data_IF_684897009731
#
_entry.id   IF_684897009731
#
_cell.length_a   1.000
_cell.length_b   1.000
_cell.length_c   1.000
_cell.angle_alpha   90.00
_cell.angle_beta   90.00
_cell.angle_gamma   90.00
#
_symmetry.space_group_name_H-M   'P 1'
#
loop_
_entity.id
_entity.type
_entity.pdbx_description
1 polymer ?
#
# COMPACT_ATOMS: atom_id res chain seq x y z
N UNK A 1 12.39 -12.99 50.63
CA UNK A 1 12.18 -14.30 49.86
C UNK A 1 10.94 -13.89 49.13
N UNK A 2 9.37 -13.16 49.86
CA UNK A 2 8.46 -12.71 48.70
C UNK A 2 8.63 -11.89 47.70
N UNK A 3 9.70 -10.99 47.79
CA UNK A 3 9.45 -10.21 46.78
C UNK A 3 10.62 -10.76 44.87
N UNK A 4 11.12 -11.90 45.48
CA UNK A 4 11.65 -12.73 44.54
C UNK A 4 10.47 -13.76 43.18
N UNK A 5 9.85 -13.88 44.01
CA UNK A 5 8.54 -14.51 43.72
C UNK A 5 7.90 -13.97 42.26
N UNK A 6 7.58 -12.49 42.44
CA UNK A 6 6.89 -11.79 42.04
C UNK A 6 7.50 -10.68 40.69
N UNK A 7 9.22 -11.44 40.67
CA UNK A 7 9.75 -10.57 39.75
C UNK A 7 9.84 -12.04 38.40
N UNK A 8 9.98 -12.90 38.67
CA UNK A 8 10.01 -14.42 37.82
C UNK A 8 8.16 -14.38 37.37
N UNK A 9 7.43 -14.27 37.97
CA UNK A 9 5.92 -14.23 37.40
C UNK A 9 5.71 -12.92 36.12
N UNK A 10 6.25 -11.84 36.52
CA UNK A 10 6.15 -10.33 35.53
C UNK A 10 6.99 -10.74 34.17
N UNK A 11 8.02 -11.71 34.31
CA UNK A 11 9.01 -11.82 33.05
C UNK A 11 8.67 -12.86 32.15
N UNK A 12 7.97 -14.21 32.95
CA UNK A 12 7.25 -15.16 32.50
C UNK A 12 5.99 -15.08 31.90
N UNK A 13 4.85 -13.50 31.96
CA UNK A 13 3.94 -13.24 31.36
C UNK A 13 4.30 -12.37 29.69
N UNK A 14 5.35 -11.98 29.70
CA UNK A 14 6.27 -11.26 28.67
C UNK A 14 6.24 -12.62 27.15
N UNK A 15 6.55 -13.45 27.88
CA UNK A 15 6.48 -14.99 26.61
C UNK A 15 5.10 -15.03 25.94
N UNK A 16 3.99 -14.94 26.88
CA UNK A 16 2.90 -15.16 26.29
C UNK A 16 1.61 -13.68 25.99
N UNK A 17 2.72 -12.84 25.61
CA UNK A 17 1.76 -11.70 24.51
C UNK A 17 1.38 -12.78 23.15
N UNK A 18 0.32 -12.78 22.39
CA UNK A 18 0.12 -13.36 21.46
C UNK A 18 0.92 -12.58 20.51
N UNK A 19 1.62 -12.85 19.84
CA UNK A 19 2.50 -12.24 18.29
C UNK A 19 1.10 -12.12 17.81
N UNK A 20 0.82 -10.29 17.95
CA UNK A 20 -0.68 -9.78 17.29
C UNK A 20 0.42 -9.59 15.73
N UNK A 21 0.24 -10.86 14.96
CA UNK A 21 1.05 -10.84 13.42
C UNK A 21 -0.50 -9.54 12.86
N UNK A 22 0.75 -8.33 12.29
CA UNK A 22 0.18 -7.10 11.71
C UNK A 22 -1.29 -8.20 10.88
N UNK A 23 -2.17 -7.61 10.85
CA UNK A 23 -3.43 -7.94 10.52
C UNK A 23 -3.45 -8.14 8.75
N UNK A 24 -2.79 -7.20 8.27
CA UNK A 24 -2.25 -7.28 6.83
C UNK A 24 -0.94 -8.07 6.11
N UNK A 25 -0.25 -8.71 7.55
CA UNK A 25 0.57 -9.84 7.13
C UNK A 25 -0.13 -11.37 6.49
N UNK A 26 -1.34 -11.63 7.55
CA UNK A 26 -2.22 -12.62 7.47
C UNK A 26 -2.87 -12.73 5.82
N UNK A 27 -3.77 -11.57 6.08
CA UNK A 27 -4.23 -10.82 4.88
C UNK A 27 -3.42 -11.29 3.63
N UNK A 28 -1.97 -10.73 3.27
CA UNK A 28 -0.81 -11.13 2.43
C UNK A 28 -0.48 -12.47 2.79
N UNK A 29 -0.77 -13.15 3.15
CA UNK A 29 -0.57 -15.09 3.34
C UNK A 29 -1.76 -15.71 2.52
N UNK A 30 -2.86 -15.02 2.67
CA UNK A 30 -4.39 -15.39 1.86
C UNK A 30 -3.98 -15.36 0.65
N UNK A 31 -3.72 -13.89 0.38
CA UNK A 31 -3.94 -13.65 -1.07
C UNK A 31 -2.47 -14.46 -1.88
N UNK A 32 -1.65 -14.45 -1.22
CA UNK A 32 -0.66 -15.16 -2.00
C UNK A 32 -0.99 -16.99 -2.08
N UNK A 33 -1.82 -17.31 -1.16
CA UNK A 33 -2.42 -18.37 -1.25
C UNK A 33 -3.71 -18.46 -2.19
N UNK A 34 -4.77 -17.27 -2.87
CA UNK A 34 -5.36 -16.88 -3.72
C UNK A 34 -4.51 -17.28 -5.04
N UNK A 35 -3.46 -16.43 -5.21
CA UNK A 35 -2.65 -16.27 -6.49
C UNK A 35 -2.35 -17.44 -6.90
N UNK A 36 -1.86 -18.41 -6.29
CA UNK A 36 -1.17 -19.87 -6.40
C UNK A 36 -2.30 -20.91 -7.14
N UNK A 37 -3.74 -20.59 -6.58
CA UNK A 37 -4.61 -21.58 -6.45
C UNK A 37 -5.36 -20.85 -7.98
N UNK A 38 -5.42 -19.79 -8.53
CA UNK A 38 -5.87 -18.91 -9.96
C UNK A 38 -4.38 -19.35 -10.95
N UNK A 39 -3.57 -19.27 -10.55
CA UNK A 39 -2.30 -19.68 -11.57
C UNK A 39 -2.29 -20.99 -11.31
N UNK A 40 -2.88 -22.40 -10.60
CA UNK A 40 -3.27 -23.52 -11.10
C UNK A 40 -4.53 -23.83 -11.72
N UNK A 41 -5.74 -22.55 -11.67
CA UNK A 41 -6.81 -23.13 -12.58
C UNK A 41 -6.77 -22.15 -13.84
N UNK A 42 -5.47 -21.60 -14.29
CA UNK A 42 -5.57 -21.03 -15.46
C UNK A 42 -4.75 -22.19 -16.41
N UNK A 43 -3.75 -23.09 -15.81
CA UNK A 43 -2.84 -24.40 -16.22
C UNK A 43 -4.19 -25.49 -16.44
N UNK A 44 -5.14 -25.63 -15.54
CA UNK A 44 -6.10 -26.05 -15.67
C UNK A 44 -7.46 -25.87 -16.90
N UNK A 45 -7.57 -24.85 -16.97
CA UNK A 45 -8.55 -24.18 -17.73
C UNK A 45 -7.31 -24.01 -19.47
N UNK A 46 -6.06 -23.82 -19.24
CA UNK A 46 -5.73 -24.60 -21.16
C UNK A 46 -5.45 -25.58 -21.18
N UNK A 47 -5.26 -26.55 -20.43
CA UNK A 47 -5.37 -27.87 -20.61
C UNK A 47 -6.94 -28.40 -21.04
N UNK A 48 -7.97 -28.33 -20.46
CA UNK A 48 -9.63 -28.16 -20.79
C UNK A 48 -9.76 -27.79 -21.86
N UNK A 49 -9.58 -26.19 -22.27
CA UNK A 49 -9.80 -25.73 -23.63
C UNK A 49 -9.11 -26.01 -24.67
N UNK A 50 -7.57 -26.97 -24.91
CA UNK A 50 -7.20 -27.65 -25.85
C UNK A 50 -7.85 -29.05 -26.29
N UNK A 51 -8.34 -29.39 -25.54
CA UNK A 51 -8.87 -30.68 -25.50
C UNK A 51 -10.22 -30.50 -25.79
N UNK A 52 -11.19 -29.46 -25.66
CA UNK A 52 -12.10 -29.41 -26.38
C UNK A 52 -12.33 -28.65 -27.77
N UNK A 53 -11.14 -28.08 -28.37
CA UNK A 53 -10.18 -27.59 -29.73
C UNK A 53 -10.31 -28.34 -29.96
N UNK A 54 -9.73 -29.82 -29.41
CA UNK A 54 -9.56 -30.79 -30.48
C UNK A 54 -10.79 -31.66 -30.60
N UNK A 55 -11.60 -32.19 -29.67
CA UNK A 55 -12.41 -33.68 -29.88
C UNK A 55 -13.64 -32.91 -29.94
N UNK A 56 -13.88 -31.45 -29.68
CA UNK A 56 -15.15 -30.89 -29.64
C UNK A 56 -16.54 -31.81 -29.25
N UNK A 57 -16.12 -33.00 -28.72
CA UNK A 57 -17.44 -34.24 -27.55
C UNK A 57 -17.73 -32.91 -26.49
N UNK A 58 -19.18 -33.41 -26.37
CA UNK A 58 -19.90 -32.95 -25.32
C UNK A 58 -19.23 -33.13 -23.51
N UNK A 59 -18.86 -34.24 -23.83
CA UNK A 59 -17.50 -34.35 -22.68
C UNK A 59 -16.87 -33.32 -22.57
N UNK A 60 -15.96 -32.96 -23.45
CA UNK A 60 -14.92 -31.74 -23.84
C UNK A 60 -15.27 -30.72 -23.60
N UNK A 61 -16.54 -30.24 -23.78
CA UNK A 61 -17.29 -29.40 -23.98
C UNK A 61 -17.32 -29.06 -22.43
N UNK A 62 -18.20 -30.16 -21.74
CA UNK A 62 -18.44 -29.81 -20.29
C UNK A 62 -17.18 -29.84 -19.37
N UNK A 63 -16.14 -30.68 -19.39
CA UNK A 63 -14.40 -30.47 -18.52
C UNK A 63 -14.56 -28.59 -18.79
N UNK A 64 -14.33 -28.02 -20.02
CA UNK A 64 -13.83 -27.06 -20.66
C UNK A 64 -14.96 -25.92 -19.78
N UNK A 65 -16.12 -25.89 -19.64
CA UNK A 65 -17.12 -25.05 -18.92
C UNK A 65 -16.83 -25.18 -18.01
N UNK A 66 -16.26 -26.50 -17.02
CA UNK A 66 -16.22 -26.44 -15.74
C UNK A 66 -15.19 -25.88 -14.86
N UNK A 67 -13.61 -26.01 -15.95
CA UNK A 67 -12.57 -25.22 -15.71
C UNK A 67 -12.88 -24.43 -16.20
N UNK A 68 -13.66 -23.78 -16.77
CA UNK A 68 -13.76 -22.11 -17.02
C UNK A 68 -14.73 -21.47 -15.68
N UNK A 69 -15.49 -21.58 -15.35
CA UNK A 69 -16.05 -21.60 -13.63
C UNK A 69 -15.32 -21.21 -12.78
N UNK A 70 -14.33 -22.28 -12.17
CA UNK A 70 -13.34 -22.22 -11.43
C UNK A 70 -12.46 -21.61 -11.78
N UNK A 71 -11.91 -21.07 -13.05
CA UNK A 71 -10.60 -19.99 -13.49
C UNK A 71 -11.37 -19.04 -12.93
N UNK A 72 -12.55 -18.63 -13.58
CA UNK A 72 -12.99 -17.25 -13.08
C UNK A 72 -13.47 -17.22 -11.83
N UNK A 73 -13.98 -18.40 -11.06
CA UNK A 73 -13.90 -18.00 -9.68
C UNK A 73 -12.71 -17.50 -9.02
N UNK A 74 -11.83 -18.22 -9.36
CA UNK A 74 -10.14 -18.11 -8.60
C UNK A 74 -9.93 -16.91 -9.31
N UNK A 75 -10.28 -16.01 -10.36
CA UNK A 75 -9.98 -14.89 -10.42
C UNK A 75 -10.09 -13.49 -9.77
N UNK A 76 -11.90 -14.07 -9.43
CA UNK A 76 -12.44 -13.03 -8.57
C UNK A 76 -11.81 -12.77 -6.97
N UNK A 77 -11.68 -14.14 -7.01
CA UNK A 77 -11.23 -14.77 -5.38
C UNK A 77 -9.91 -14.50 -4.93
N UNK A 78 -9.25 -14.37 -6.07
CA UNK A 78 -7.41 -13.64 -6.10
C UNK A 78 -7.67 -12.14 -6.16
N UNK A 79 -8.41 -11.49 -6.54
CA UNK A 79 -8.73 -9.93 -6.69
C UNK A 79 -8.80 -9.71 -5.81
N UNK A 80 -10.22 -10.23 -4.95
CA UNK A 80 -10.55 -9.69 -4.12
C UNK A 80 -9.72 -9.99 -2.79
N UNK A 81 -9.15 -10.86 -2.61
CA UNK A 81 -7.98 -10.97 -1.55
C UNK A 81 -6.81 -9.93 -1.40
N UNK A 82 -6.52 -9.28 -2.92
CA UNK A 82 -5.61 -8.44 -2.82
C UNK A 82 -6.29 -7.33 -2.12
N UNK A 83 -7.51 -6.87 -2.91
CA UNK A 83 -8.38 -5.26 -2.36
C UNK A 83 -8.35 -5.66 -0.87
N UNK A 84 -8.68 -6.80 0.21
CA UNK A 84 -8.62 -6.70 1.36
C UNK A 84 -7.19 -6.97 2.22
N UNK A 85 -6.38 -7.17 1.70
CA UNK A 85 -4.71 -7.03 1.89
C UNK A 85 -4.67 -5.38 1.87
N UNK A 86 -4.99 -5.01 0.72
CA UNK A 86 -4.54 -3.17 0.52
C UNK A 86 -5.64 -2.73 1.70
N UNK A 87 -6.69 -2.58 2.28
CA UNK A 87 -7.60 -2.24 3.32
C UNK A 87 -7.06 -2.53 4.50
N UNK A 88 -6.13 -3.99 4.98
CA UNK A 88 -5.72 -4.23 5.96
C UNK A 88 -4.15 -2.94 6.22
N UNK A 89 -3.49 -2.55 4.96
CA UNK A 89 -2.05 -1.79 4.96
C UNK A 89 -2.79 -0.42 4.73
N UNK A 90 -3.87 -0.16 4.70
CA UNK A 90 -4.77 1.37 4.64
C UNK A 90 -5.20 1.34 6.25
N UNK A 91 -5.49 0.17 6.92
CA UNK A 91 -5.73 -0.02 7.83
C UNK A 91 -4.15 0.74 8.89
N UNK A 92 -3.39 -0.30 9.14
CA UNK A 92 -1.86 -0.28 9.40
C UNK A 92 -1.28 1.53 9.16
N UNK A 93 -1.93 2.11 7.76
CA UNK A 93 -1.16 3.25 8.16
C UNK A 93 -1.76 4.49 9.11
N UNK A 94 -0.48 5.24 9.39
CA UNK A 94 -1.09 5.98 10.80
C UNK A 94 -0.54 7.27 9.98
N UNK A 95 -0.13 7.79 8.62
CA UNK A 95 0.16 8.55 8.19
C UNK A 95 -0.58 9.36 7.24
N UNK A 96 -1.37 8.65 6.84
CA UNK A 96 -3.00 9.24 6.40
C UNK A 96 -3.71 9.86 7.37
N UNK A 97 -4.62 10.67 6.68
CA UNK A 97 -5.46 11.94 7.35
C UNK A 97 -6.67 10.68 7.58
N UNK A 98 -7.84 10.23 8.21
CA UNK A 98 -8.69 9.59 8.30
C UNK A 98 -9.83 9.64 7.13
N UNK A 99 -9.81 11.20 6.70
CA UNK A 99 -10.71 11.62 5.02
C UNK A 99 -10.34 10.51 4.30
N UNK A 100 -8.69 10.41 3.66
CA UNK A 100 -8.45 9.77 3.40
C UNK A 100 -8.39 8.34 2.30
N UNK A 101 -8.33 8.38 4.42
CA UNK A 101 -8.32 6.46 4.35
C UNK A 101 -9.86 5.78 4.17
N UNK A 102 -10.57 6.64 5.25
CA UNK A 102 -11.90 6.28 4.57
C UNK A 102 -12.39 6.10 2.91
N UNK A 103 -12.14 7.30 2.69
CA UNK A 103 -12.01 7.47 0.53
C UNK A 103 -11.35 6.43 0.06
N UNK A 104 -10.23 5.88 0.32
CA UNK A 104 -9.46 4.62 0.12
C UNK A 104 -10.51 3.41 0.14
N UNK A 105 -11.02 3.26 1.40
CA UNK A 105 -11.95 2.26 2.02
C UNK A 105 -13.02 2.14 1.11
N UNK A 106 -13.82 3.31 1.14
CA UNK A 106 -14.94 3.00 0.15
C UNK A 106 -14.87 2.96 -0.90
N UNK A 107 -13.64 2.95 -1.90
CA UNK A 107 -13.19 2.77 -3.45
C UNK A 107 -13.04 0.94 -3.40
N UNK A 108 -12.31 0.62 -2.16
CA UNK A 108 -11.99 -0.39 -2.32
C UNK A 108 -13.17 -1.37 -2.41
N UNK A 109 -14.23 -1.03 -1.21
CA UNK A 109 -15.57 -2.03 -0.36
C UNK A 109 -16.90 -1.52 -1.62
N UNK A 110 -16.26 -0.36 -2.76
CA UNK A 110 -17.06 -0.66 -4.19
C UNK A 110 -16.32 -1.82 -4.96
N UNK A 111 -15.16 -2.07 -5.00
CA UNK A 111 -14.83 -3.01 -5.98
C UNK A 111 -14.78 -4.63 -5.83
N UNK A 112 -14.99 -4.57 -4.08
CA UNK A 112 -15.58 -5.85 -3.12
C UNK A 112 -16.97 -6.65 -3.50
N UNK A 113 -17.44 -5.48 -3.42
CA UNK A 113 -19.32 -5.64 -3.97
C UNK A 113 -19.29 -5.78 -5.02
N UNK A 114 -18.73 -5.33 -6.34
CA UNK A 114 -18.60 -5.80 -7.55
C UNK A 114 -17.86 -7.03 -8.06
N UNK A 115 -16.92 -7.66 -6.93
CA UNK A 115 -16.70 -9.14 -7.41
C UNK A 115 -17.29 -9.89 -6.75
N UNK A 116 -18.14 -9.79 -5.88
CA UNK A 116 -18.92 -10.91 -4.84
C UNK A 116 -20.01 -10.85 -6.07
N UNK A 117 -20.68 -9.30 -6.37
CA UNK A 117 -21.71 -9.94 -7.36
C UNK A 117 -21.99 -10.91 -8.49
N UNK A 118 -20.20 -9.91 -9.49
CA UNK A 118 -19.89 -10.99 -10.32
C UNK A 118 -20.01 -11.95 -10.18
N UNK A 119 -19.07 -12.86 -8.76
CA UNK A 119 -19.00 -14.16 -8.44
C UNK A 119 -20.39 -14.89 -8.73
N UNK A 120 -21.36 -14.40 -8.18
CA UNK A 120 -22.35 -14.87 -7.82
C UNK A 120 -23.24 -15.35 -9.24
N UNK A 121 -22.86 -13.92 -10.34
CA UNK A 121 -23.13 -14.60 -11.82
C UNK A 121 -22.76 -15.72 -12.64
N UNK A 122 -21.35 -15.99 -11.53
CA UNK A 122 -20.56 -16.97 -12.02
C UNK A 122 -20.81 -18.33 -11.97
N UNK A 123 -21.58 -18.23 -10.56
CA UNK A 123 -22.12 -19.64 -10.05
C UNK A 123 -23.64 -19.90 -10.94
N UNK A 124 -24.41 -19.14 -11.80
CA UNK A 124 -25.35 -19.36 -12.56
C UNK A 124 -24.72 -19.40 -14.27
N UNK A 125 -23.67 -19.82 -14.26
CA UNK A 125 -22.99 -20.19 -15.91
C UNK A 125 -23.38 -21.40 -15.79
N UNK A 126 -24.38 -21.81 -17.14
CA UNK A 126 -24.88 -22.75 -17.84
C UNK A 126 -24.01 -23.70 -18.81
N UNK A 127 -23.53 -22.68 -19.59
CA UNK A 127 -22.70 -22.48 -21.34
C UNK A 127 -21.73 -21.85 -21.35
N UNK A 128 -20.71 -21.97 -22.52
CA UNK A 128 -19.22 -21.36 -22.82
C UNK A 128 -19.76 -19.77 -22.92
N UNK A 129 -20.50 -19.43 -23.42
CA UNK A 129 -21.05 -18.79 -23.67
C UNK A 129 -21.30 -17.59 -22.40
N UNK A 130 -21.90 -17.79 -22.08
CA UNK A 130 -22.40 -17.12 -20.63
C UNK A 130 -21.12 -16.99 -19.73
N UNK A 131 -20.30 -17.93 -20.25
CA UNK A 131 -18.77 -17.76 -18.96
C UNK A 131 -18.36 -16.78 -20.12
N UNK A 132 -18.36 -16.82 -20.67
CA UNK A 132 -17.57 -15.73 -21.44
C UNK A 132 -18.02 -13.91 -21.69
N UNK A 133 -19.69 -14.06 -21.53
CA UNK A 133 -20.19 -12.70 -21.05
C UNK A 133 -20.17 -12.69 -19.54
N UNK A 134 -20.23 -13.28 -18.85
CA UNK A 134 -19.33 -13.01 -17.36
C UNK A 134 -17.82 -12.74 -17.19
N UNK A 135 -16.91 -13.07 -18.28
CA UNK A 135 -15.78 -12.72 -17.91
C UNK A 135 -15.37 -10.93 -18.67
N UNK A 136 -16.66 -10.46 -19.69
CA UNK A 136 -16.60 -9.09 -20.23
C UNK A 136 -16.99 -8.18 -19.72
N UNK A 137 -18.10 -8.96 -18.41
CA UNK A 137 -18.51 -8.21 -17.27
C UNK A 137 -17.08 -7.22 -16.50
N UNK A 138 -16.23 -8.48 -16.43
CA UNK A 138 -15.18 -8.06 -15.75
C UNK A 138 -14.57 -6.77 -16.15
N UNK A 139 -14.05 -7.26 -17.60
CA UNK A 139 -13.29 -7.02 -18.42
C UNK A 139 -13.59 -5.28 -18.47
N UNK A 140 -15.07 -5.06 -18.20
CA UNK A 140 -15.29 -4.13 -19.07
C UNK A 140 -15.29 -2.82 -17.63
N UNK A 141 -15.21 -3.48 -16.34
CA UNK A 141 -14.69 -2.70 -15.06
C UNK A 141 -13.84 -2.70 -14.91
N UNK A 142 -12.23 -2.94 -15.60
CA UNK A 142 -11.24 -3.12 -15.35
C UNK A 142 -10.39 -2.02 -15.32
N UNK A 143 -10.77 -0.97 -15.82
CA UNK A 143 -9.86 0.58 -16.13
C UNK A 143 -11.07 0.85 -14.38
N UNK A 144 -11.88 1.02 -14.08
CA UNK A 144 -12.19 1.30 -12.90
C UNK A 144 -11.64 0.94 -11.19
N UNK A 145 -11.44 -0.61 -12.08
CA UNK A 145 -10.81 -1.25 -10.49
C UNK A 145 -9.60 -0.88 -10.57
N UNK A 146 -8.91 -1.04 -12.08
CA UNK A 146 -7.09 -0.20 -11.70
C UNK A 146 -7.15 0.84 -11.51
N UNK A 147 -7.88 1.71 -11.70
CA UNK A 147 -7.58 3.17 -10.89
C UNK A 147 -8.13 2.92 -9.18
N UNK A 148 -8.89 1.92 -8.95
CA UNK A 148 -9.42 2.17 -7.18
C UNK A 148 -8.02 1.77 -6.73
N UNK A 149 -7.47 0.64 -7.05
CA UNK A 149 -5.98 0.54 -6.66
C UNK A 149 -4.81 1.07 -7.10
N UNK A 150 -4.78 1.60 -8.09
CA UNK A 150 -3.58 2.65 -8.02
C UNK A 150 -3.72 3.50 -7.10
N UNK A 151 -4.82 4.29 -7.26
CA UNK A 151 -5.15 5.30 -6.27
C UNK A 151 -4.52 5.13 -5.03
N UNK A 152 -5.43 4.04 -4.23
CA UNK A 152 -4.60 3.18 -3.20
C UNK A 152 -3.57 3.35 -2.99
N UNK A 153 -2.32 1.98 -3.46
CA UNK A 153 -1.24 2.16 -3.11
C UNK A 153 -0.79 3.39 -3.36
N UNK A 154 -0.88 4.18 -3.83
CA UNK A 154 -0.19 5.98 -4.07
C UNK A 154 -0.52 6.48 -2.55
N UNK A 155 -1.80 5.89 -2.34
CA UNK A 155 -2.51 6.84 -0.95
C UNK A 155 -1.31 5.99 0.49
N UNK A 156 -1.19 5.09 0.48
CA UNK A 156 -0.62 4.15 0.96
C UNK A 156 1.28 4.65 1.28
N UNK A 157 1.35 4.88 0.10
CA UNK A 157 3.24 4.74 -0.14
C UNK A 157 3.11 6.42 0.14
N UNK A 158 2.13 7.35 0.18
CA UNK A 158 1.93 9.09 0.92
C UNK A 158 1.91 8.94 2.26
N UNK A 159 0.99 7.91 2.40
CA UNK A 159 0.64 8.05 4.23
C UNK A 159 2.50 7.52 4.87
N UNK A 160 2.80 6.80 4.39
CA UNK A 160 4.46 6.21 5.41
C UNK A 160 5.21 7.18 4.88
N UNK A 161 5.13 8.18 3.77
CA UNK A 161 6.12 9.12 3.80
C UNK A 161 5.81 10.35 5.02
N UNK A 162 4.23 10.42 4.86
CA UNK A 162 3.63 11.74 5.77
C UNK A 162 4.27 10.84 7.26
N UNK A 163 4.29 10.01 7.74
CA UNK A 163 4.63 9.09 8.93
C UNK A 163 5.91 9.58 9.33
N UNK A 164 7.26 9.37 8.14
CA UNK A 164 8.27 9.93 8.37
C UNK A 164 8.39 11.52 8.64
N UNK A 165 7.64 12.30 7.86
CA UNK A 165 7.90 13.94 8.10
C UNK A 165 6.99 14.09 9.35
N UNK A 166 6.04 13.48 9.90
CA UNK A 166 5.93 13.90 11.49
C UNK A 166 6.61 13.52 12.05
N UNK A 167 7.72 12.39 12.29
CA UNK A 167 8.71 12.22 13.05
C UNK A 167 9.97 13.59 12.62
N UNK A 168 9.92 13.93 11.34
CA UNK A 168 10.81 14.76 10.79
C UNK A 168 10.42 16.31 11.59
N UNK A 169 9.07 16.55 11.88
CA UNK A 169 8.31 17.53 12.59
C UNK A 169 8.05 18.24 14.40
N UNK A 170 8.40 16.74 14.49
CA UNK A 170 8.84 16.34 15.80
C UNK A 170 10.28 16.48 16.51
N UNK A 171 11.01 16.62 15.56
CA UNK A 171 12.66 16.37 16.02
C UNK A 171 13.10 17.43 15.56
N UNK A 172 12.38 18.66 14.56
CA UNK A 172 13.07 19.78 13.84
C UNK A 172 12.92 20.76 15.14
N UNK A 173 11.68 20.97 15.83
CA UNK A 173 11.68 21.91 16.73
C UNK A 173 12.31 21.77 18.35
N UNK A 174 12.81 20.65 18.34
CA UNK A 174 13.78 20.11 19.40
C UNK A 174 14.84 20.40 19.26
N UNK A 175 15.64 20.24 18.51
CA UNK A 175 16.82 20.99 17.60
C UNK A 175 17.16 22.15 17.85
N UNK A 176 16.29 23.29 17.35
CA UNK A 176 16.12 24.17 17.16
C UNK A 176 16.14 24.89 18.73
N UNK A 177 15.20 24.49 19.78
CA UNK A 177 14.98 24.86 21.24
C UNK A 177 17.03 24.46 21.19
N UNK A 178 17.12 23.61 21.11
CA UNK A 178 18.66 22.77 21.44
C UNK A 178 19.73 23.97 21.37
N UNK A 179 19.58 24.57 19.91
CA UNK A 179 20.30 25.34 19.48
C UNK A 179 20.30 26.56 19.97
N UNK A 180 19.40 27.14 19.99
CA UNK A 180 19.06 28.41 21.13
C UNK A 180 19.54 28.63 21.80
N UNK A 181 19.12 27.56 22.79
CA UNK A 181 19.23 27.65 24.16
C UNK A 181 21.39 27.74 24.53
N UNK A 182 21.62 26.76 23.83
CA UNK A 182 22.87 26.83 24.05
C UNK A 182 23.67 27.71 22.82
N UNK A 183 22.90 28.77 22.53
CA UNK A 183 23.61 30.07 21.60
C UNK A 183 24.93 30.62 22.24
N UNK A 184 24.82 31.07 23.12
CA UNK A 184 25.96 31.63 23.95
C UNK A 184 26.93 31.12 24.02
N UNK A 185 27.05 29.83 23.98
CA UNK A 185 28.62 28.89 23.60
C UNK A 185 28.60 28.21 22.98
N UNK A 186 28.61 28.36 21.49
CA UNK A 186 28.69 28.30 20.35
C UNK A 186 29.53 29.31 19.64
N UNK A 187 30.48 29.35 18.79
CA UNK A 187 31.57 29.77 18.20
C UNK A 187 30.67 30.75 17.33
N UNK A 188 30.67 32.04 16.27
CA UNK A 188 30.11 32.94 15.25
C UNK A 188 30.40 31.82 14.32
N UNK A 189 31.05 31.32 13.81
CA UNK A 189 31.20 30.32 12.58
C UNK A 189 30.30 29.05 12.93
N UNK A 190 30.16 28.54 13.70
CA UNK A 190 29.49 27.18 14.30
C UNK A 190 28.35 27.84 14.07
N UNK A 191 27.42 28.93 14.56
CA UNK A 191 26.51 29.32 14.64
C UNK A 191 25.99 29.74 13.28
N UNK A 192 26.62 30.32 12.39
CA UNK A 192 26.35 30.19 10.90
C UNK A 192 26.17 29.07 10.51
N UNK A 193 26.91 27.84 10.78
CA UNK A 193 26.23 26.57 10.39
C UNK A 193 25.31 25.75 10.44
N UNK A 194 25.06 25.91 12.07
CA UNK A 194 23.70 25.87 12.24
C UNK A 194 22.00 26.18 11.38
N UNK A 195 22.70 27.30 11.31
CA UNK A 195 21.45 28.33 10.70
C UNK A 195 21.21 27.76 9.70
N UNK A 196 22.79 27.74 8.83
CA UNK A 196 22.08 27.10 7.33
C UNK A 196 22.03 25.41 7.12
N UNK A 197 21.89 24.89 8.12
CA UNK A 197 21.64 23.66 8.29
C UNK A 197 19.92 23.94 8.48
N UNK A 198 19.61 24.27 9.66
CA UNK A 198 18.25 24.90 10.02
C UNK A 198 17.17 25.57 8.50
N UNK A 199 17.92 26.33 7.83
CA UNK A 199 17.53 26.48 6.26
C UNK A 199 17.22 25.76 5.49
N UNK A 200 18.30 24.55 5.48
CA UNK A 200 18.19 23.56 4.41
C UNK A 200 17.18 22.04 4.34
N UNK A 201 17.29 22.34 6.41
CA UNK A 201 16.23 21.46 6.92
C UNK A 201 14.29 21.62 6.32
N UNK A 202 14.33 23.35 6.65
CA UNK A 202 12.82 23.35 6.53
C UNK A 202 12.68 23.98 5.22
N UNK A 203 13.88 24.31 4.60
CA UNK A 203 13.35 24.47 2.58
C UNK A 203 13.29 22.80 1.90
N UNK A 204 13.86 21.89 2.70
CA UNK A 204 13.66 20.37 2.51
C UNK A 204 11.84 19.73 2.71
N UNK A 205 11.66 20.20 3.81
CA UNK A 205 10.65 20.01 4.35
C UNK A 205 9.51 20.50 3.50
N UNK A 206 9.78 21.80 3.29
CA UNK A 206 8.76 22.46 2.20
C UNK A 206 8.41 22.07 1.04
N UNK A 207 9.52 21.35 0.61
CA UNK A 207 9.71 20.86 -0.96
C UNK A 207 8.37 19.70 -0.98
N UNK A 208 8.94 18.61 -0.03
CA UNK A 208 8.78 17.36 0.45
C UNK A 208 6.97 17.95 0.77
N UNK A 209 6.28 18.79 1.38
CA UNK A 209 4.60 19.39 1.23
C UNK A 209 4.03 19.54 -0.01
N UNK A 210 4.92 20.01 -0.88
CA UNK A 210 4.68 20.93 -1.91
C UNK A 210 4.22 19.57 -2.98
N UNK A 211 5.20 18.36 -3.13
CA UNK A 211 5.24 17.61 -3.43
C UNK A 211 4.10 16.71 -3.09
N UNK A 212 3.72 16.16 -2.17
CA UNK A 212 2.82 15.57 -1.33
C UNK A 212 1.32 16.28 -1.81
N UNK A 213 1.41 17.56 -1.43
CA UNK A 213 -0.05 18.37 -2.08
C UNK A 213 -0.43 18.13 -3.82
N UNK A 214 0.36 18.03 -4.31
CA UNK A 214 1.01 17.24 -5.73
C UNK A 214 0.12 15.87 -5.88
N UNK A 215 1.05 15.16 -5.49
CA UNK A 215 0.55 14.21 -5.68
C UNK A 215 -0.95 13.51 -5.14
N UNK A 216 -1.42 14.21 -3.88
CA UNK A 216 -2.82 14.18 -3.37
C UNK A 216 -3.61 14.33 -4.38
N UNK A 217 -3.74 15.63 -5.19
CA UNK A 217 -4.40 16.29 -6.14
C UNK A 217 -4.41 15.18 -7.18
N UNK A 218 -3.58 15.07 -7.81
CA UNK A 218 -3.58 13.93 -8.71
C UNK A 218 -3.63 12.84 -8.83
N UNK A 219 -3.61 11.96 -7.63
CA UNK A 219 -4.46 11.00 -6.95
C UNK A 219 -5.81 10.86 -7.60
N UNK A 220 -6.47 11.98 -6.86
CA UNK A 220 -7.87 12.07 -6.96
C UNK A 220 -8.58 12.07 -8.29
N UNK A 221 -7.44 12.33 -9.12
CA UNK A 221 -7.71 12.97 -10.67
C UNK A 221 -7.86 11.98 -11.73
N UNK A 222 -6.67 10.72 -10.97
CA UNK A 222 -6.57 9.94 -12.08
C UNK A 222 -7.79 8.94 -12.95
N UNK A 223 -8.31 8.88 -14.01
CA UNK A 223 -9.42 8.50 -14.56
C UNK A 223 -8.48 8.17 -15.80
N UNK A 224 -9.50 7.59 -16.82
CA UNK A 224 -9.25 7.15 -18.07
C UNK A 224 -9.37 5.85 -18.50
N UNK A 225 -8.58 5.58 -19.29
CA UNK A 225 -8.46 3.60 -19.77
C UNK A 225 -6.99 3.19 -19.18
N UNK A 226 -6.87 2.02 -18.95
CA UNK A 226 -5.99 1.63 -18.64
C UNK A 226 -4.32 2.03 -19.09
N UNK A 227 -4.27 2.33 -20.37
CA UNK A 227 -2.90 2.80 -20.19
C UNK A 227 -2.77 4.23 -19.80
N UNK A 228 -4.00 4.82 -19.77
CA UNK A 228 -3.61 6.64 -19.43
C UNK A 228 -3.75 6.29 -17.61
N UNK A 229 -3.86 5.06 -16.95
CA UNK A 229 -4.03 5.61 -15.72
C UNK A 229 -2.62 4.72 -15.18
N UNK A 230 -1.93 3.66 -16.41
CA UNK A 230 -0.68 2.96 -15.92
C UNK A 230 0.29 4.37 -15.72
N UNK A 231 0.15 5.30 -17.10
CA UNK A 231 0.75 6.50 -17.57
C UNK A 231 0.62 7.42 -15.79
N UNK A 232 -0.03 7.35 -15.56
CA UNK A 232 -0.36 8.43 -14.81
C UNK A 232 0.32 7.75 -13.23
N UNK A 233 -0.32 6.53 -13.27
CA UNK A 233 0.67 6.01 -11.82
C UNK A 233 1.95 6.04 -11.66
N UNK A 234 2.68 5.65 -13.25
CA UNK A 234 3.68 5.32 -13.22
C UNK A 234 4.91 7.39 -12.68
N UNK A 235 4.39 7.93 -13.30
CA UNK A 235 4.49 9.39 -12.76
C UNK A 235 4.22 9.75 -11.33
N UNK A 236 3.20 9.15 -11.21
CA UNK A 236 2.80 9.46 -9.18
C UNK A 236 4.00 8.64 -8.83
N UNK A 237 4.35 7.35 -9.12
CA UNK A 237 5.49 6.48 -8.26
C UNK A 237 6.79 7.49 -8.55
N UNK A 238 7.23 8.23 -9.71
CA UNK A 238 8.14 9.18 -9.67
C UNK A 238 8.34 10.43 -8.74
N UNK A 239 6.61 10.78 -8.93
CA UNK A 239 6.72 12.02 -8.15
C UNK A 239 6.87 11.92 -6.42
N UNK A 240 6.29 10.12 -6.10
CA UNK A 240 7.00 9.87 -4.70
C UNK A 240 8.24 9.64 -4.41
N UNK A 241 9.08 9.15 -5.39
CA UNK A 241 10.47 9.05 -5.79
C UNK A 241 11.24 10.33 -5.09
N UNK A 242 10.37 11.52 -5.87
CA UNK A 242 11.23 12.64 -5.60
C UNK A 242 10.58 13.67 -3.85
N UNK A 243 9.57 12.96 -3.67
CA UNK A 243 8.78 13.37 -1.95
C UNK A 243 9.89 12.63 -1.32
N UNK A 244 10.47 11.59 -1.51
CA UNK A 244 11.46 10.51 -0.48
C UNK A 244 12.18 11.63 -0.97
N UNK A 245 12.97 11.58 -1.38
CA UNK A 245 14.21 12.38 -2.11
C UNK A 245 14.32 13.54 -0.68
N UNK A 246 13.33 13.93 -0.94
CA UNK A 246 13.60 15.60 -0.30
C UNK A 246 13.65 15.47 1.46
N UNK A 247 12.82 14.63 2.09
CA UNK A 247 12.92 13.76 3.10
C UNK A 247 14.36 13.01 4.11
N UNK A 248 14.85 12.38 2.48
CA UNK A 248 16.23 11.64 2.81
C UNK A 248 17.02 13.14 2.95
N UNK A 249 16.95 13.88 1.83
CA UNK A 249 18.08 14.79 1.85
C UNK A 249 17.87 15.93 3.03
N UNK A 250 16.27 16.09 3.35
CA UNK A 250 16.45 16.52 5.39
C UNK A 250 16.72 16.03 6.24
N UNK A 251 16.63 14.71 6.35
CA UNK A 251 17.18 14.15 7.22
C UNK A 251 18.11 14.04 7.56
N UNK A 252 19.09 13.95 6.12
CA UNK A 252 20.86 13.86 5.99
C UNK A 252 21.18 15.28 6.65
N UNK A 253 20.43 16.59 6.55
CA UNK A 253 21.06 17.70 7.34
C UNK A 253 21.05 17.59 8.51
N UNK A 254 19.59 16.49 9.14
CA UNK A 254 19.53 16.95 10.58
C UNK A 254 20.81 16.36 11.36
N UNK A 255 20.77 15.11 10.82
CA UNK A 255 22.08 13.75 11.27
C UNK A 255 23.31 14.53 11.02
N UNK A 256 23.46 15.66 10.07
CA UNK A 256 24.80 16.25 10.58
C UNK A 256 24.74 17.84 11.32
N UNK A 257 23.58 18.14 11.65
CA UNK A 257 22.85 18.70 12.96
C UNK A 257 23.68 18.57 13.95
N UNK A 258 22.95 17.03 14.47
CA UNK A 258 23.04 16.47 15.31
C UNK A 258 24.46 16.01 16.02
N UNK A 259 25.28 15.12 14.78
CA UNK A 259 26.63 15.31 14.72
C UNK A 259 27.34 16.64 15.37
N UNK A 260 26.95 17.69 14.73
CA UNK A 260 28.01 19.31 15.18
C UNK A 260 27.21 19.28 16.30
N UNK A 261 26.32 19.29 17.01
CA UNK A 261 25.55 19.02 18.17
C UNK A 261 26.51 18.63 19.32
N UNK A 262 26.69 17.21 18.96
CA UNK A 262 27.96 16.24 19.69
C UNK A 262 29.26 17.02 20.08
N UNK A 263 29.79 17.68 18.90
CA UNK A 263 31.29 18.04 19.47
C UNK A 263 31.18 19.63 20.01
N UNK A 264 31.97 19.63 21.11
CA UNK A 264 32.15 20.91 21.08
C UNK A 264 33.35 21.53 20.83
N UNK A 265 33.67 22.55 20.52
CA UNK A 265 35.06 23.21 19.59
C UNK A 265 35.76 23.41 20.85
#
# INVERSE_FOLDING_TARGET
>A
MKSFAIAVIVILGLWFVPHVSATSEKAYQDYLYQSDRYRQAITEFQTAKAEYEQYKSLSSQTAALAKTITLLTQRNGMLRTYLLLLNEKLDEDTGLASHDKQSYQALLQSEIGFLEKNTASITAVGSLEEAKDVSRNLESHYDMFSASVRRTIIGISLGRLNALARRYDELTPAIQSLITTYRNQYSPEKQATFDRWLVAITNKRSLFQQKADEITRNTTEMTGDHYDIDRMFSQMLNSLGEARQFLADGASYLRELIVALQYRD
#
